data_IF_624084110596
#
_entry.id   IF_624084110596
#
_cell.length_a   1.000
_cell.length_b   1.000
_cell.length_c   1.000
_cell.angle_alpha   90.00
_cell.angle_beta   90.00
_cell.angle_gamma   90.00
#
_symmetry.space_group_name_H-M   'P 1'
#
loop_
_entity.id
_entity.type
_entity.pdbx_description
1 polymer ?
#
# COMPACT_ATOMS: atom_id res chain seq x y z
N UNK A 1 3.12 -30.62 -1.06
CA UNK A 1 2.82 -30.16 -1.82
C UNK A 1 4.05 -29.93 -3.23
N UNK A 2 4.58 -30.77 -3.58
CA UNK A 2 5.37 -30.47 -4.56
C UNK A 2 5.12 -29.16 -5.93
N UNK A 3 5.92 -28.37 -5.87
CA UNK A 3 5.38 -27.08 -6.77
C UNK A 3 6.26 -27.69 -8.83
N UNK A 4 5.85 -27.45 -9.29
CA UNK A 4 6.80 -27.84 -10.82
C UNK A 4 6.86 -26.38 -11.10
N UNK A 5 8.57 -26.90 -11.74
CA UNK A 5 9.46 -25.16 -12.40
C UNK A 5 8.37 -24.96 -13.35
N UNK A 6 7.63 -24.06 -13.77
CA UNK A 6 7.27 -23.56 -14.67
C UNK A 6 8.32 -22.65 -15.50
N UNK A 7 8.45 -23.17 -16.94
CA UNK A 7 9.39 -21.88 -17.67
C UNK A 7 8.58 -21.35 -19.07
N UNK A 8 9.63 -20.64 -19.18
CA UNK A 8 9.31 -20.45 -20.97
C UNK A 8 10.76 -20.14 -21.36
N UNK A 9 10.80 -20.10 -22.78
CA UNK A 9 12.12 -19.88 -23.66
C UNK A 9 12.49 -18.66 -23.76
N UNK A 10 13.07 -17.96 -24.29
CA UNK A 10 13.07 -16.63 -24.62
C UNK A 10 12.53 -16.01 -25.72
N UNK A 11 12.63 -16.93 -26.98
CA UNK A 11 12.20 -16.93 -28.29
C UNK A 11 10.44 -16.49 -27.73
N UNK A 12 9.79 -17.36 -26.89
CA UNK A 12 8.42 -17.41 -26.49
C UNK A 12 7.82 -16.07 -25.96
N UNK A 13 8.85 -15.80 -24.99
CA UNK A 13 8.82 -14.79 -24.32
C UNK A 13 8.75 -13.09 -24.89
N UNK A 14 9.74 -13.26 -26.08
CA UNK A 14 10.30 -12.05 -27.15
C UNK A 14 9.16 -11.81 -27.48
N UNK A 15 8.34 -13.06 -28.36
CA UNK A 15 6.78 -12.87 -28.93
C UNK A 15 5.68 -12.85 -28.19
N UNK A 16 5.78 -12.43 -27.03
CA UNK A 16 4.36 -12.62 -26.02
C UNK A 16 4.55 -11.23 -25.79
N UNK A 17 3.11 -10.86 -26.01
CA UNK A 17 2.96 -9.23 -25.61
C UNK A 17 2.91 -9.40 -23.85
N UNK A 18 2.75 -8.06 -23.37
CA UNK A 18 2.67 -7.93 -21.99
C UNK A 18 2.09 -6.58 -21.20
N UNK A 19 1.41 -7.01 -20.30
CA UNK A 19 0.61 -5.91 -20.05
C UNK A 19 1.64 -4.78 -19.80
N UNK A 20 1.09 -3.48 -19.26
CA UNK A 20 1.80 -2.36 -18.82
C UNK A 20 1.94 -2.61 -17.19
N UNK A 21 2.93 -2.37 -16.80
CA UNK A 21 2.56 -1.60 -15.49
C UNK A 21 1.88 -0.70 -15.09
N UNK A 22 0.86 -1.31 -14.01
CA UNK A 22 0.20 -0.80 -13.32
C UNK A 22 1.05 0.49 -12.05
N UNK A 23 0.42 1.87 -11.86
CA UNK A 23 1.51 2.73 -10.89
C UNK A 23 0.28 2.57 -10.06
N UNK A 24 0.25 2.86 -8.60
CA UNK A 24 -0.38 3.49 -7.72
C UNK A 24 -0.09 5.05 -7.69
N UNK A 25 1.21 5.20 -7.65
CA UNK A 25 1.68 7.20 -8.16
C UNK A 25 2.28 6.61 -8.79
N UNK A 26 1.50 7.04 -10.36
CA UNK A 26 2.00 7.28 -12.05
C UNK A 26 4.02 7.28 -11.98
N UNK A 27 4.53 6.38 -12.43
CA UNK A 27 5.96 6.65 -12.58
C UNK A 27 6.93 6.54 -11.07
N UNK A 28 6.18 6.68 -9.85
CA UNK A 28 6.99 6.30 -8.94
C UNK A 28 6.66 5.37 -8.01
N UNK A 29 5.23 4.87 -7.86
CA UNK A 29 4.79 3.85 -6.95
C UNK A 29 4.41 2.42 -8.13
N UNK A 30 4.63 1.84 -8.33
CA UNK A 30 4.11 0.59 -9.37
C UNK A 30 3.72 -0.70 -8.44
N UNK A 31 2.40 -1.26 -9.06
CA UNK A 31 1.98 -2.71 -8.38
C UNK A 31 3.32 -3.07 -8.08
N UNK A 32 2.36 -4.11 -6.77
CA UNK A 32 3.65 -5.34 -6.06
C UNK A 32 4.26 -4.72 -4.53
N UNK A 33 5.68 -5.00 -4.65
CA UNK A 33 6.43 -4.95 -3.61
C UNK A 33 7.28 -3.91 -3.33
N UNK A 34 7.18 -2.39 -2.86
CA UNK A 34 7.97 -1.68 -2.64
C UNK A 34 8.71 -1.54 -1.05
N UNK A 35 9.82 -1.06 -1.71
CA UNK A 35 10.58 -0.53 0.13
C UNK A 35 11.24 0.54 -0.05
N UNK A 36 10.57 1.40 0.89
CA UNK A 36 11.26 2.53 1.69
C UNK A 36 12.28 2.32 2.67
N UNK A 37 13.46 3.12 2.22
CA UNK A 37 14.41 2.90 3.49
C UNK A 37 15.15 4.36 4.11
N UNK A 38 15.75 4.26 5.37
CA UNK A 38 16.20 5.55 5.31
C UNK A 38 16.26 5.29 7.18
N UNK A 39 17.45 6.15 7.19
CA UNK A 39 17.69 6.42 9.09
C UNK A 39 16.48 6.63 9.76
N UNK A 40 16.32 6.07 10.97
CA UNK A 40 15.42 6.69 11.86
C UNK A 40 14.94 8.08 12.12
N UNK A 41 13.88 8.19 12.07
CA UNK A 41 13.30 9.81 12.57
C UNK A 41 13.33 10.91 11.41
N UNK A 42 13.70 10.15 9.66
CA UNK A 42 13.79 11.17 8.97
C UNK A 42 12.37 11.71 8.58
N UNK A 43 11.48 10.88 9.05
CA UNK A 43 9.92 11.31 8.57
C UNK A 43 9.61 10.02 7.80
N UNK A 44 9.90 9.08 7.45
CA UNK A 44 9.84 8.00 6.96
C UNK A 44 7.82 7.88 7.35
N UNK A 45 7.41 7.79 8.29
CA UNK A 45 6.11 7.59 8.95
C UNK A 45 5.07 8.41 8.80
N UNK A 46 5.91 9.97 8.75
CA UNK A 46 4.58 10.87 8.40
C UNK A 46 5.01 11.07 6.58
N UNK A 47 5.54 10.50 5.83
CA UNK A 47 5.30 10.51 4.40
C UNK A 47 4.39 9.51 3.69
N UNK A 48 4.56 8.20 4.66
CA UNK A 48 4.01 7.36 4.35
C UNK A 48 2.12 7.06 4.78
N UNK A 49 1.70 8.05 5.94
CA UNK A 49 0.71 8.48 6.62
C UNK A 49 0.19 9.43 5.32
N UNK A 50 0.88 10.76 5.06
CA UNK A 50 0.00 11.30 4.25
C UNK A 50 -0.08 10.82 2.50
N UNK A 51 1.14 9.63 2.00
CA UNK A 51 0.94 8.84 0.81
C UNK A 51 -0.46 8.05 0.50
N UNK A 52 -0.57 7.50 1.88
CA UNK A 52 -2.07 6.84 2.03
C UNK A 52 -3.04 7.28 2.11
N UNK A 53 -3.40 9.07 2.78
CA UNK A 53 -4.01 9.76 2.69
C UNK A 53 -4.11 10.10 1.02
N UNK A 54 -3.39 10.47 -0.17
CA UNK A 54 -3.47 10.84 -1.03
C UNK A 54 -3.90 9.70 -1.93
N UNK A 55 -3.97 8.55 -2.21
CA UNK A 55 -4.21 7.82 -2.88
C UNK A 55 -5.26 7.23 -2.19
N UNK A 56 -5.86 7.37 -1.21
CA UNK A 56 -7.18 6.87 -0.59
C UNK A 56 -8.27 8.16 -0.74
N UNK A 57 -8.15 9.13 -1.39
CA UNK A 57 -8.97 9.97 -1.85
C UNK A 57 -8.39 10.31 -3.58
N UNK A 58 -7.33 9.55 -4.05
CA UNK A 58 -7.37 10.13 -5.16
C UNK A 58 -6.72 11.37 -5.39
N UNK A 59 -5.87 11.43 -4.54
CA UNK A 59 -5.46 13.45 -4.41
C UNK A 59 -4.12 12.95 -4.83
N UNK A 60 -3.38 14.35 -6.12
CA UNK A 60 -2.23 13.93 -6.41
C UNK A 60 -1.06 14.01 -5.39
N UNK A 61 0.16 12.86 -5.46
CA UNK A 61 1.39 13.02 -4.65
C UNK A 61 2.45 14.03 -5.79
N UNK A 62 2.55 15.27 -5.33
CA UNK A 62 3.72 16.06 -5.84
C UNK A 62 3.23 16.51 -7.36
N UNK A 63 1.91 16.75 -7.33
CA UNK A 63 1.74 16.35 -8.42
C UNK A 63 1.62 15.75 -9.03
N UNK A 64 1.62 13.98 -9.25
CA UNK A 64 1.47 13.30 -10.00
C UNK A 64 0.53 12.37 -9.30
N UNK A 65 -0.47 11.94 -10.74
CA UNK A 65 -1.45 11.28 -10.82
C UNK A 65 -1.35 10.42 -9.78
N UNK A 66 -2.53 9.77 -9.28
CA UNK A 66 -2.34 8.95 -8.04
C UNK A 66 -3.37 8.14 -8.65
N UNK A 67 -3.67 6.66 -8.86
CA UNK A 67 -4.73 5.35 -9.01
C UNK A 67 -5.57 5.49 -7.52
N UNK A 68 -6.66 6.08 -7.34
CA UNK A 68 -7.91 5.85 -6.04
C UNK A 68 -8.23 4.52 -5.86
N UNK A 69 -7.89 4.36 -4.45
CA UNK A 69 -7.75 2.38 -3.77
C UNK A 69 -8.24 2.80 -2.33
N UNK A 70 -8.41 2.17 -1.89
CA UNK A 70 -8.65 1.25 -0.50
C UNK A 70 -7.41 1.59 0.03
N UNK A 71 -6.92 2.11 1.04
CA UNK A 71 -5.61 1.73 1.80
C UNK A 71 -5.96 1.00 3.12
N UNK A 72 -4.95 0.17 3.46
CA UNK A 72 -4.54 -0.40 4.62
C UNK A 72 -3.49 -0.36 5.49
N UNK A 73 -3.18 0.36 6.05
CA UNK A 73 -1.79 0.66 6.90
C UNK A 73 -1.86 0.16 8.22
N UNK A 74 -0.90 -0.35 8.30
CA UNK A 74 -0.46 -1.08 9.39
C UNK A 74 0.86 -0.38 10.28
N UNK A 75 0.15 -0.25 10.91
CA UNK A 75 1.68 0.96 11.76
C UNK A 75 1.77 -0.10 13.60
N UNK A 76 2.70 -0.35 13.35
CA UNK A 76 2.62 -1.77 14.70
C UNK A 76 3.56 -0.94 15.67
N UNK A 77 4.09 0.02 15.12
CA UNK A 77 4.95 0.52 16.63
C UNK A 77 4.29 2.09 17.08
N UNK A 78 3.06 2.19 16.67
CA UNK A 78 2.75 3.79 16.85
C UNK A 78 1.28 3.08 18.14
N UNK A 79 0.59 4.43 18.29
CA UNK A 79 -0.87 4.38 18.85
C UNK A 79 -1.92 5.30 18.01
N UNK A 80 -2.93 4.59 17.90
CA UNK A 80 -3.79 5.74 17.15
C UNK A 80 -4.37 6.83 17.82
N UNK A 81 -3.73 7.51 18.91
CA UNK A 81 -4.25 8.65 19.68
C UNK A 81 -2.81 9.59 18.90
N UNK A 82 -1.59 8.85 18.93
CA UNK A 82 -0.73 9.47 17.48
C UNK A 82 -1.33 9.53 16.53
N UNK A 83 -1.21 8.63 15.91
CA UNK A 83 -1.72 8.70 14.64
C UNK A 83 -3.24 9.87 14.34
N UNK A 84 -3.47 9.73 15.39
CA UNK A 84 -4.61 10.89 15.02
C UNK A 84 -4.37 12.15 15.22
N UNK A 85 -3.56 12.33 16.11
CA UNK A 85 -2.85 13.92 15.53
C UNK A 85 -2.23 14.19 14.62
N UNK A 86 -1.05 13.50 14.17
CA UNK A 86 -0.83 13.66 12.80
C UNK A 86 -1.76 13.80 11.41
N UNK A 87 -3.04 12.74 11.43
CA UNK A 87 -3.78 12.95 10.43
C UNK A 87 -4.56 14.38 10.64
N UNK A 88 -4.98 14.90 11.78
CA UNK A 88 -4.85 16.03 12.01
C UNK A 88 -4.41 17.69 11.14
N UNK A 89 -3.28 16.90 11.83
CA UNK A 89 -1.92 18.34 10.74
C UNK A 89 -1.86 18.02 9.45
N UNK A 90 -2.08 16.38 8.70
CA UNK A 90 -1.95 16.01 7.44
C UNK A 90 -3.14 16.81 6.05
N UNK A 91 -4.38 16.72 7.18
CA UNK A 91 -5.31 16.93 6.30
C UNK A 91 -6.99 17.12 7.27
N UNK A 92 -7.88 18.03 6.38
CA UNK A 92 -9.11 18.56 7.08
C UNK A 92 -10.26 17.47 6.70
N UNK A 93 -9.60 16.96 5.42
CA UNK A 93 -11.05 15.84 5.03
C UNK A 93 -10.96 14.98 5.43
N UNK A 94 -12.13 14.18 5.89
CA UNK A 94 -12.47 12.63 6.41
C UNK A 94 -12.55 11.66 5.19
N UNK A 95 -11.53 10.64 5.17
CA UNK A 95 -11.62 9.47 4.35
C UNK A 95 -12.35 8.29 4.63
N UNK A 96 -13.33 7.38 4.46
CA UNK A 96 -13.37 5.71 4.71
C UNK A 96 -12.27 4.98 4.35
N UNK A 97 -11.87 5.52 3.21
CA UNK A 97 -10.86 4.34 2.23
C UNK A 97 -9.23 3.84 2.71
N UNK A 98 -9.37 4.98 3.85
CA UNK A 98 -8.03 4.68 4.70
C UNK A 98 -8.23 4.12 6.00
N UNK A 99 -7.62 3.03 6.01
CA UNK A 99 -7.88 2.10 7.07
C UNK A 99 -6.22 1.92 7.62
N UNK A 100 -6.85 1.98 9.47
CA UNK A 100 -5.13 1.64 10.33
C UNK A 100 -5.30 0.93 10.77
N UNK A 101 -4.39 0.59 11.33
CA UNK A 101 -4.46 -0.90 12.17
C UNK A 101 -3.16 -1.10 12.94
N UNK A 102 -2.97 -0.66 14.06
CA UNK A 102 -1.27 -0.89 15.05
C UNK A 102 -1.50 -2.15 15.92
N UNK A 103 -2.27 -3.38 15.51
CA UNK A 103 -1.97 -5.22 16.21
C UNK A 103 -2.63 -5.40 14.72
N UNK A 104 -1.66 -6.48 14.49
CA UNK A 104 -2.33 -7.62 13.77
C UNK A 104 -1.62 -8.63 14.02
N UNK A 105 -2.13 -9.81 12.97
CA UNK A 105 -1.71 -11.17 13.15
C UNK A 105 -0.17 -11.36 12.29
N UNK A 106 0.47 -12.62 12.23
CA UNK A 106 1.54 -12.68 11.80
C UNK A 106 1.49 -13.29 9.88
N UNK A 107 2.15 -13.24 9.56
CA UNK A 107 2.66 -13.64 7.65
C UNK A 107 2.78 -15.16 8.31
N UNK A 108 1.47 -15.85 7.58
CA UNK A 108 1.34 -17.20 7.51
C UNK A 108 0.49 -17.83 8.76
N UNK A 109 0.05 -16.99 9.77
CA UNK A 109 -0.57 -17.06 11.12
C UNK A 109 -1.56 -16.04 11.31
N UNK A 110 -2.44 -15.90 10.54
CA UNK A 110 -3.39 -14.85 10.62
C UNK A 110 -4.02 -13.69 9.57
N UNK A 111 -2.51 -13.39 9.41
CA UNK A 111 -2.16 -11.67 9.05
C UNK A 111 -3.52 -11.94 7.40
N UNK A 112 -2.93 -12.93 7.07
CA UNK A 112 -3.54 -12.75 5.55
C UNK A 112 -5.10 -13.21 5.41
N UNK A 113 -5.93 -13.99 6.69
CA UNK A 113 -7.50 -13.76 6.37
C UNK A 113 -7.93 -12.32 7.18
N UNK A 114 -7.39 -11.94 8.06
CA UNK A 114 -7.16 -10.53 7.99
C UNK A 114 -7.55 -9.59 7.54
N UNK A 115 -7.06 -9.49 6.33
CA UNK A 115 -6.56 -8.60 5.41
C UNK A 115 -7.89 -9.14 4.34
N UNK A 116 -8.22 -10.33 4.00
CA UNK A 116 -9.03 -10.63 2.97
C UNK A 116 -10.54 -10.56 3.44
N UNK A 117 -10.64 -10.37 4.93
CA UNK A 117 -12.06 -10.20 5.36
C UNK A 117 -12.39 -8.54 5.64
N UNK A 118 -10.95 -8.52 6.03
CA UNK A 118 -11.15 -6.36 5.82
C UNK A 118 -11.72 -6.17 4.60
N UNK A 119 -11.13 -6.47 3.34
CA UNK A 119 -11.96 -6.34 1.90
C UNK A 119 -13.09 -6.81 1.44
N UNK A 120 -13.21 -7.74 2.27
CA UNK A 120 -14.67 -7.98 1.59
C UNK A 120 -15.72 -7.36 2.49
N UNK A 121 -15.76 -7.34 3.81
CA UNK A 121 -16.62 -5.98 4.62
C UNK A 121 -16.58 -4.54 3.48
N UNK A 122 -15.58 -3.92 3.21
CA UNK A 122 -15.56 -2.85 2.50
C UNK A 122 -15.46 -2.71 1.22
N UNK A 123 -15.97 -4.04 0.64
CA UNK A 123 -16.16 -3.74 -1.40
C UNK A 123 -17.44 -2.73 -1.43
#
# INVERSE_FOLDING_TARGET
MKRKLVTVDAETLLSTPMSKTMFIVDGLIPQGVNVLSGAAKIGKSWLMLWLGLQVSQGLPVWGIPTMRCDVLYLCLEDTLKRIKDRLFDLTDDSTRSFHLAVTCGLIGNGLEEEIINLSLIHI
#
